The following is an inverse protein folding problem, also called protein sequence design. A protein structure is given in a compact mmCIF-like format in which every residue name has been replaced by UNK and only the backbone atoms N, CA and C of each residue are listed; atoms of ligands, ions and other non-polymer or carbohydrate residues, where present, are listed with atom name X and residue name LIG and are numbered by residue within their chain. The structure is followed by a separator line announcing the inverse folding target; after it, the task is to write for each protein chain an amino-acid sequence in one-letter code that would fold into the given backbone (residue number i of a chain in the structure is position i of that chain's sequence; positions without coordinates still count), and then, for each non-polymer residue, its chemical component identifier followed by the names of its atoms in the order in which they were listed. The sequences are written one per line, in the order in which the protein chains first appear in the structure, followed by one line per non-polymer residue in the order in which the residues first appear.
data_IF_079094591234
#
_entry.id   IF_079094591234
#
_cell.length_a   1.000
_cell.length_b   1.000
_cell.length_c   1.000
_cell.angle_alpha   90.00
_cell.angle_beta   90.00
_cell.angle_gamma   90.00
#
_symmetry.space_group_name_H-M   'P 1'
#
loop_
_entity.id
_entity.type
_entity.pdbx_description
1 polymer ?
#
# COMPACT_ATOMS: atom_id res chain seq x y z
N UNK A 1 -6.23 -16.42 -21.12
CA UNK A 1 -5.73 -15.62 -20.18
C UNK A 1 -4.07 -16.07 -20.20
N UNK A 2 -3.49 -14.90 -20.15
CA UNK A 2 -1.96 -15.75 -19.84
C UNK A 2 -1.34 -16.20 -18.26
N UNK A 3 -0.90 -17.30 -18.47
CA UNK A 3 -0.87 -17.74 -16.82
C UNK A 3 0.21 -16.96 -16.11
N UNK A 4 -0.88 -16.64 -15.13
CA UNK A 4 0.55 -15.28 -13.58
C UNK A 4 0.24 -15.95 -12.51
N UNK A 5 1.70 -16.11 -12.29
CA UNK A 5 2.35 -16.49 -11.08
C UNK A 5 2.89 -15.35 -10.16
N UNK A 6 2.43 -15.31 -9.62
CA UNK A 6 2.46 -13.97 -8.14
C UNK A 6 3.64 -14.23 -6.83
N UNK A 7 4.40 -13.77 -6.85
CA UNK A 7 5.74 -13.73 -5.79
C UNK A 7 4.89 -12.90 -4.14
N UNK A 8 4.49 -13.35 -3.38
CA UNK A 8 3.63 -12.62 -2.27
C UNK A 8 4.90 -12.85 -1.19
N UNK A 9 5.40 -11.96 -0.87
CA UNK A 9 5.99 -11.41 0.65
C UNK A 9 5.63 -11.25 2.02
N UNK A 10 4.99 -12.22 2.67
CA UNK A 10 3.94 -11.98 3.52
C UNK A 10 2.98 -12.39 3.51
N UNK A 11 2.26 -13.26 2.67
CA UNK A 11 0.98 -13.64 2.17
C UNK A 11 0.34 -14.44 3.61
N UNK A 12 0.77 -14.72 4.66
CA UNK A 12 0.20 -15.60 5.49
C UNK A 12 -0.57 -14.39 6.37
N UNK A 13 0.29 -12.78 6.29
CA UNK A 13 -0.16 -11.75 6.90
C UNK A 13 -1.72 -11.20 6.94
N UNK A 14 -1.66 -9.89 7.57
CA UNK A 14 -3.17 -10.05 7.54
C UNK A 14 -3.61 -9.10 5.97
N UNK A 15 -3.12 -8.11 5.50
CA UNK A 15 -3.18 -8.30 4.05
C UNK A 15 -2.82 -9.30 3.37
N UNK A 16 -1.79 -9.24 3.37
CA UNK A 16 -0.76 -10.57 2.08
C UNK A 16 -2.15 -11.45 2.03
N UNK A 17 -3.08 -12.08 3.38
CA UNK A 17 -3.95 -13.25 3.13
C UNK A 17 -5.03 -12.84 2.12
N UNK A 18 -5.52 -11.28 2.30
CA UNK A 18 -6.48 -11.12 1.26
C UNK A 18 -5.65 -11.42 -0.02
N UNK A 19 -4.95 -10.73 -0.54
CA UNK A 19 -4.49 -10.60 -1.56
C UNK A 19 -3.91 -12.47 -1.74
N UNK A 20 -3.20 -13.03 -1.76
CA UNK A 20 -3.56 -14.58 -2.06
C UNK A 20 -4.52 -15.18 -2.30
N UNK A 21 -5.73 -14.37 -1.53
CA UNK A 21 -6.99 -15.26 -1.49
C UNK A 21 -7.24 -15.02 -2.83
N UNK A 22 -7.47 -13.38 -3.09
CA UNK A 22 -7.74 -13.05 -4.05
C UNK A 22 -7.43 -13.27 -5.57
N UNK A 23 -5.97 -13.68 -5.50
CA UNK A 23 -5.16 -14.04 -6.51
C UNK A 23 -5.66 -15.49 -6.81
N UNK A 24 -5.81 -16.32 -6.30
CA UNK A 24 -6.24 -17.65 -6.20
C UNK A 24 -7.68 -17.64 -6.90
N UNK A 25 -8.37 -16.42 -5.77
CA UNK A 25 -10.06 -16.62 -6.67
C UNK A 25 -9.76 -15.88 -8.52
N UNK A 26 -8.86 -15.54 -8.44
CA UNK A 26 -8.51 -15.06 -10.15
C UNK A 26 -7.77 -16.56 -11.24
N UNK A 27 -7.50 -17.25 -10.67
CA UNK A 27 -7.00 -18.34 -10.76
C UNK A 27 -5.54 -18.29 -11.41
N UNK A 28 -4.65 -17.61 -10.37
CA UNK A 28 -3.52 -16.98 -10.45
C UNK A 28 -2.69 -18.51 -9.49
N UNK A 29 -1.40 -18.64 -9.82
CA UNK A 29 -0.62 -19.16 -9.07
C UNK A 29 -0.08 -18.39 -8.25
N UNK A 30 0.39 -18.73 -6.88
CA UNK A 30 1.37 -17.98 -5.73
C UNK A 30 1.98 -18.60 -5.24
N UNK A 31 3.45 -18.14 -4.97
CA UNK A 31 4.40 -18.96 -4.46
C UNK A 31 4.16 -17.41 -3.12
N UNK A 32 4.27 -18.43 -2.52
CA UNK A 32 4.16 -17.04 -0.94
C UNK A 32 5.18 -17.03 -0.09
N UNK A 33 6.20 -16.41 0.74
CA UNK A 33 7.62 -16.62 1.43
C UNK A 33 6.91 -15.95 3.01
N UNK A 34 7.20 -16.44 4.02
CA UNK A 34 7.19 -15.96 5.06
C UNK A 34 8.78 -16.70 5.75
N UNK A 35 8.87 -16.56 6.98
CA UNK A 35 9.94 -17.00 8.13
C UNK A 35 9.69 -18.15 8.54
N UNK A 36 7.77 -18.41 8.48
CA UNK A 36 7.78 -19.88 8.95
C UNK A 36 6.96 -20.86 8.02
N UNK A 37 6.96 -20.05 6.70
CA UNK A 37 6.32 -21.02 5.74
C UNK A 37 5.29 -21.78 6.00
N UNK A 38 4.58 -21.05 7.60
CA UNK A 38 3.31 -21.65 7.18
C UNK A 38 2.04 -21.12 6.42
N UNK A 39 0.84 -21.93 6.09
CA UNK A 39 -0.20 -21.79 5.76
C UNK A 39 -0.66 -20.57 6.49
N UNK A 40 -1.86 -19.90 5.72
CA UNK A 40 -3.11 -19.05 6.32
C UNK A 40 -3.91 -19.58 7.54
N UNK A 41 -3.58 -19.15 8.53
CA UNK A 41 -4.78 -20.01 9.58
C UNK A 41 -5.59 -18.65 10.57
N UNK A 42 -7.05 -18.94 10.49
CA UNK A 42 -7.69 -17.79 11.04
C UNK A 42 -7.15 -17.94 12.45
N UNK A 43 -7.43 -16.04 13.07
CA UNK A 43 -7.45 -16.65 14.79
C UNK A 43 -8.13 -17.60 15.36
N UNK A 44 -8.91 -18.15 15.17
CA UNK A 44 -9.61 -19.48 15.82
C UNK A 44 -8.92 -20.91 15.44
N UNK A 45 -7.48 -20.72 14.83
CA UNK A 45 -6.93 -21.54 14.18
C UNK A 45 -7.61 -22.71 12.97
N UNK A 46 -8.38 -22.48 12.45
CA UNK A 46 -8.65 -22.94 11.23
C UNK A 46 -7.79 -22.61 10.14
N UNK A 47 -8.01 -23.40 8.58
CA UNK A 47 -7.25 -23.41 7.51
C UNK A 47 -8.37 -23.79 6.68
N UNK A 48 -8.51 -21.71 6.17
CA UNK A 48 -9.80 -21.94 4.91
C UNK A 48 -9.64 -22.64 3.60
N UNK A 49 -10.32 -23.36 3.14
CA UNK A 49 -9.50 -23.96 1.74
C UNK A 49 -9.20 -23.39 0.90
N UNK A 50 -9.55 -22.21 0.31
CA UNK A 50 -8.59 -21.59 -0.16
C UNK A 50 -6.93 -21.94 0.07
N UNK A 51 -6.65 -21.77 1.54
CA UNK A 51 -5.24 -21.31 1.84
C UNK A 51 -4.52 -23.07 1.45
N UNK A 52 -5.21 -24.10 1.36
CA UNK A 52 -4.82 -25.28 1.13
C UNK A 52 -5.03 -25.05 -0.43
N UNK A 53 -5.42 -24.75 -1.36
CA UNK A 53 -5.78 -24.25 -2.66
C UNK A 53 -4.06 -25.32 -4.04
N UNK A 54 -4.07 -26.31 -4.32
CA UNK A 54 -3.02 -26.32 -5.70
C UNK A 54 -2.35 -25.58 -5.94
N UNK A 55 -2.96 -24.11 -6.17
CA UNK A 55 -2.48 -22.79 -7.05
C UNK A 55 -1.65 -22.03 -5.83
N UNK A 56 -1.23 -22.62 -4.38
CA UNK A 56 -0.53 -21.93 -3.40
C UNK A 56 0.65 -22.90 -3.11
N UNK A 57 1.83 -22.02 -2.93
CA UNK A 57 3.15 -22.77 -2.23
C UNK A 57 3.33 -22.06 -1.19
N UNK A 58 3.38 -22.16 -0.24
CA UNK A 58 3.58 -21.50 0.52
C UNK A 58 5.16 -22.13 1.19
N UNK A 59 6.22 -21.14 1.21
CA UNK A 59 7.78 -21.06 1.86
C UNK A 59 8.34 -20.93 2.64
N UNK A 60 8.96 -21.59 3.46
CA UNK A 60 9.66 -20.69 4.67
C UNK A 60 11.12 -19.72 4.01
N UNK A 61 10.76 -18.45 3.98
CA UNK A 61 12.34 -17.95 3.46
C UNK A 61 11.95 -16.37 4.38
N UNK A 62 13.42 -15.99 4.30
CA UNK A 62 13.49 -14.43 4.89
C UNK A 62 13.85 -13.63 3.95
N UNK A 63 13.00 -12.11 3.48
CA UNK A 63 13.02 -11.22 2.61
C UNK A 63 14.13 -10.41 2.52
N UNK A 64 15.13 -11.04 3.36
CA UNK A 64 16.67 -10.22 3.67
C UNK A 64 17.28 -10.71 3.07
N UNK A 65 17.57 -12.16 2.80
CA UNK A 65 18.21 -13.30 2.33
C UNK A 65 17.51 -14.25 1.03
N UNK A 66 17.57 -13.40 -0.23
CA UNK A 66 17.61 -14.02 -1.51
C UNK A 66 17.94 -15.01 -1.62
N UNK A 67 19.47 -15.72 -1.01
CA UNK A 67 19.20 -17.02 -1.82
C UNK A 67 18.22 -17.98 -1.33
N UNK A 68 17.32 -17.31 -0.25
CA UNK A 68 16.19 -18.82 0.13
C UNK A 68 15.15 -18.45 -0.59
N UNK A 69 15.11 -17.31 -1.53
CA UNK A 69 13.93 -17.76 -2.78
C UNK A 69 13.92 -17.36 -4.23
N UNK A 70 15.18 -16.91 -3.98
CA UNK A 70 15.58 -15.79 -5.69
C UNK A 70 15.43 -17.11 -6.71
N UNK A 71 15.49 -18.54 -6.52
CA UNK A 71 15.17 -19.40 -7.41
C UNK A 71 13.86 -19.63 -7.97
N UNK A 72 12.60 -18.95 -7.20
CA UNK A 72 11.04 -18.97 -7.63
C UNK A 72 10.59 -17.64 -8.14
N UNK A 73 11.65 -16.91 -7.52
CA UNK A 73 11.51 -15.26 -8.89
C UNK A 73 11.30 -15.58 -10.13
N UNK A 74 12.75 -16.05 -10.89
CA UNK A 74 12.22 -16.60 -11.83
C UNK A 74 11.41 -17.07 -12.99
N UNK A 75 10.27 -17.91 -11.86
CA UNK A 75 8.80 -18.38 -12.71
C UNK A 75 7.72 -17.64 -12.40
N UNK A 76 8.06 -16.31 -11.44
CA UNK A 76 7.02 -15.06 -11.42
C UNK A 76 6.70 -14.11 -12.08
N UNK A 77 5.60 -13.70 -12.54
CA UNK A 77 5.12 -12.90 -13.54
C UNK A 77 5.34 -11.41 -12.50
N UNK A 78 4.80 -11.54 -11.42
CA UNK A 78 4.77 -10.19 -10.60
C UNK A 78 5.12 -10.51 -8.74
N UNK A 79 5.71 -9.47 -8.31
CA UNK A 79 5.93 -9.81 -7.13
C UNK A 79 4.91 -8.90 -5.97
N UNK A 80 4.27 -9.08 -5.25
CA UNK A 80 3.82 -8.00 -3.84
C UNK A 80 4.66 -8.34 -2.70
N UNK A 81 5.28 -7.05 -1.74
CA UNK A 81 5.61 -7.11 -1.19
C UNK A 81 4.25 -6.55 0.15
N UNK A 82 4.03 -7.37 0.86
CA UNK A 82 3.37 -6.78 2.23
C UNK A 82 3.71 -6.69 3.61
N UNK A 83 5.13 -7.10 3.66
CA UNK A 83 5.90 -6.79 5.27
C UNK A 83 6.25 -5.25 5.43
N UNK A 84 5.57 -4.95 6.56
CA UNK A 84 5.71 -3.53 7.50
C UNK A 84 5.55 -4.40 8.98
N UNK A 85 5.45 -4.04 9.47
CA UNK A 85 5.81 -3.56 11.04
C UNK A 85 5.56 -2.25 11.45
N UNK A 86 4.53 -2.44 12.35
CA UNK A 86 3.53 -0.53 12.88
C UNK A 86 4.14 -0.22 13.79
N UNK A 87 5.16 -1.40 14.79
CA UNK A 87 5.86 -0.93 16.39
C UNK A 87 7.26 -1.25 15.83
N UNK A 88 8.10 -0.43 16.12
CA UNK A 88 9.39 -0.57 16.80
C UNK A 88 9.74 -1.35 18.50
N UNK A 89 10.68 -1.89 18.67
CA UNK A 89 10.98 -2.15 20.12
C UNK A 89 11.39 -1.18 21.36
N UNK A 90 11.87 -0.06 20.58
CA UNK A 90 12.09 1.05 21.31
C UNK A 90 11.11 1.92 21.40
N UNK A 91 9.67 1.76 20.80
CA UNK A 91 8.38 2.44 21.33
C UNK A 91 8.00 1.77 22.99
N UNK A 92 8.46 0.93 23.55
CA UNK A 92 8.83 0.63 24.52
C UNK A 92 9.42 1.03 25.73
N UNK A 93 10.58 1.39 25.37
CA UNK A 93 11.47 2.44 26.60
C UNK A 93 10.85 3.70 26.74
N UNK A 94 9.81 4.57 25.80
CA UNK A 94 9.46 5.86 26.17
C UNK A 94 8.00 6.00 26.68
N UNK A 95 7.31 5.22 27.21
CA UNK A 95 5.92 5.21 28.06
C UNK A 95 6.08 5.00 29.14
N UNK A 96 7.55 4.50 29.96
CA UNK A 96 8.11 4.39 31.53
C UNK A 96 9.21 5.43 32.02
N UNK A 97 8.76 6.75 31.75
CA UNK A 97 9.18 7.85 32.03
C UNK A 97 8.34 9.23 33.04
N UNK A 98 6.44 8.58 32.62
CA UNK A 98 6.48 9.40 33.40
C UNK A 98 5.69 9.06 34.86
N UNK A 99 7.02 8.84 35.91
CA UNK A 99 7.10 8.50 36.86
C UNK A 99 6.94 9.89 37.56
N UNK A 100 5.58 10.63 37.86
CA UNK A 100 5.68 11.52 38.42
C UNK A 100 4.27 11.96 38.32
N UNK A 101 3.19 11.55 38.72
CA UNK A 101 2.16 12.05 39.22
C UNK A 101 0.78 12.04 38.05
N UNK A 102 -0.47 11.50 37.80
CA UNK A 102 -1.66 11.84 37.77
C UNK A 102 -2.59 10.64 37.60
N UNK A 103 -3.27 10.21 38.67
CA UNK A 103 -4.18 8.98 38.74
C UNK A 103 -5.94 9.88 37.61
N UNK A 104 -5.76 9.42 37.26
CA UNK A 104 -6.66 10.07 35.96
C UNK A 104 -7.74 8.81 34.82
N UNK A 105 -7.58 7.71 35.86
CA UNK A 105 -8.73 6.40 35.75
C UNK A 105 -10.22 7.38 35.12
N UNK A 106 -10.10 8.10 34.42
CA UNK A 106 -11.60 8.38 33.95
C UNK A 106 -11.85 6.84 32.65
N UNK A 107 -13.32 6.85 32.98
CA UNK A 107 -13.61 5.36 31.70
C UNK A 107 -13.29 5.63 30.25
N UNK A 108 -12.71 7.05 29.75
CA UNK A 108 -12.27 7.37 28.60
C UNK A 108 -10.81 6.30 27.55
N UNK A 109 -9.99 6.28 29.22
CA UNK A 109 -8.82 6.09 28.98
C UNK A 109 -8.21 4.76 28.62
N UNK A 110 -8.74 3.72 29.60
CA UNK A 110 -9.32 2.41 28.95
C UNK A 110 -9.43 1.99 27.66
N UNK A 111 -10.39 2.57 27.47
CA UNK A 111 -11.19 2.23 26.32
C UNK A 111 -10.34 2.93 24.85
N UNK A 112 -9.96 4.11 24.74
CA UNK A 112 -9.01 4.60 23.78
C UNK A 112 -8.10 3.44 23.61
N UNK A 113 -7.32 3.14 24.96
CA UNK A 113 -6.15 2.41 24.92
C UNK A 113 -6.45 0.73 24.36
N UNK A 114 -7.79 0.51 24.86
CA UNK A 114 -8.54 -0.77 24.21
C UNK A 114 -8.45 -0.57 22.33
N UNK A 115 -8.64 0.47 21.65
CA UNK A 115 -9.42 0.34 20.14
C UNK A 115 -8.22 0.61 19.73
N UNK A 116 -6.37 1.37 20.44
CA UNK A 116 -5.17 1.16 19.74
C UNK A 116 -5.27 0.01 19.69
N UNK A 117 -4.67 -0.92 20.57
CA UNK A 117 -4.96 -2.27 20.80
C UNK A 117 -5.22 -2.82 19.60
N UNK A 118 -6.74 -2.79 19.65
CA UNK A 118 -7.56 -3.19 18.68
C UNK A 118 -7.14 -3.12 17.22
N UNK A 119 -6.39 -1.98 17.18
CA UNK A 119 -5.63 -1.65 15.72
C UNK A 119 -4.42 -1.87 15.16
N UNK A 120 -3.73 -2.65 16.14
CA UNK A 120 -2.28 -3.10 15.88
C UNK A 120 -1.17 -2.26 16.85
N UNK A 121 -1.75 -1.23 17.23
CA UNK A 121 -0.97 -0.35 17.98
C UNK A 121 -0.56 -1.04 18.79
N UNK A 122 -0.96 -1.98 19.85
CA UNK A 122 -0.53 -2.67 20.91
C UNK A 122 -0.60 -3.83 21.27
N UNK A 123 -0.75 -4.82 19.80
CA UNK A 123 -0.21 -5.94 19.89
C UNK A 123 1.28 -6.55 19.82
N UNK A 124 1.93 -6.78 21.16
CA UNK A 124 2.59 -7.95 21.71
C UNK A 124 3.80 -8.51 20.52
N UNK A 125 4.82 -8.23 21.10
CA UNK A 125 6.38 -8.53 21.02
C UNK A 125 5.74 -10.20 21.47
N UNK A 126 6.29 -11.45 20.02
CA UNK A 126 6.11 -12.74 20.60
C UNK A 126 7.88 -13.12 20.75
N UNK A 127 8.28 -12.96 21.86
CA UNK A 127 9.71 -13.64 22.76
C UNK A 127 11.16 -12.94 22.06
N UNK A 128 11.67 -12.30 22.87
CA UNK A 128 13.27 -12.59 22.79
C UNK A 128 13.47 -13.77 22.72
N UNK A 129 14.18 -14.63 21.73
CA UNK A 129 15.53 -14.90 22.31
C UNK A 129 16.62 -14.66 20.79
N UNK A 130 17.78 -14.61 20.59
CA UNK A 130 18.46 -14.37 19.54
C UNK A 130 18.15 -13.63 18.21
N UNK A 131 18.00 -12.40 18.12
CA UNK A 131 18.08 -11.98 16.99
C UNK A 131 17.92 -10.11 17.02
N UNK A 132 19.46 -9.35 16.33
CA UNK A 132 19.49 -7.90 16.40
C UNK A 132 18.40 -6.74 16.45
N UNK A 133 17.74 -5.77 16.58
CA UNK A 133 16.94 -4.77 16.54
C UNK A 133 16.17 -5.05 14.69
N UNK A 134 15.62 -5.59 14.99
CA UNK A 134 14.39 -5.13 13.67
C UNK A 134 13.72 -3.72 13.49
N UNK A 135 14.54 -2.65 12.89
CA UNK A 135 14.16 -1.48 12.73
C UNK A 135 13.13 -1.26 11.69
N UNK A 136 12.32 -0.24 12.05
CA UNK A 136 11.19 -0.18 10.31
C UNK A 136 11.91 0.39 9.46
N UNK A 137 13.50 0.62 9.22
CA UNK A 137 14.56 0.32 7.90
C UNK A 137 14.35 -0.81 7.66
N UNK A 138 14.61 -1.65 8.07
CA UNK A 138 15.30 -3.21 7.81
C UNK A 138 13.90 -3.63 6.99
N UNK A 139 12.83 -3.67 8.07
CA UNK A 139 11.47 -4.18 7.82
C UNK A 139 10.46 -3.41 6.53
N UNK A 140 10.47 -2.51 6.74
CA UNK A 140 9.62 -1.56 5.30
C UNK A 140 10.15 -1.56 4.35
N UNK A 141 11.57 -1.21 4.37
CA UNK A 141 12.84 -0.56 3.42
C UNK A 141 13.40 -1.55 2.45
N UNK A 142 14.31 -1.65 3.69
CA UNK A 142 15.56 -2.52 3.36
C UNK A 142 15.14 -4.09 2.69
N UNK A 143 14.26 -4.54 3.31
CA UNK A 143 13.22 -5.77 2.99
C UNK A 143 12.97 -6.20 1.72
N UNK A 144 12.14 -4.54 1.25
CA UNK A 144 11.43 -4.74 0.24
C UNK A 144 12.62 -4.47 -1.46
N UNK A 145 13.54 -3.43 -1.05
CA UNK A 145 14.50 -3.63 -2.01
C UNK A 145 15.68 -4.84 -2.16
N UNK A 146 15.75 -5.28 -0.75
CA UNK A 146 16.38 -7.03 -1.31
C UNK A 146 15.62 -7.66 -2.42
N UNK A 147 14.56 -7.85 -2.34
CA UNK A 147 13.85 -8.33 -3.23
C UNK A 147 13.30 -7.81 -4.68
N UNK A 148 13.56 -6.71 -4.58
CA UNK A 148 13.15 -6.13 -5.53
C UNK A 148 14.54 -5.81 -6.61
N UNK A 149 15.97 -6.46 -5.88
CA UNK A 149 17.07 -6.83 -6.41
C UNK A 149 16.96 -7.96 -6.97
N UNK A 150 16.70 -8.96 -6.27
CA UNK A 150 17.14 -10.09 -6.57
C UNK A 150 15.70 -10.37 -7.61
N UNK A 151 14.38 -9.88 -7.75
CA UNK A 151 13.92 -10.18 -8.76
C UNK A 151 14.13 -9.40 -10.16
N UNK A 152 14.69 -8.26 -9.98
CA UNK A 152 15.46 -7.35 -11.03
C UNK A 152 16.63 -8.86 -11.83
N UNK A 153 17.72 -8.99 -11.43
CA UNK A 153 18.36 -10.32 -11.45
C UNK A 153 17.99 -11.02 -12.04
N UNK A 154 17.01 -11.72 -10.97
CA UNK A 154 16.11 -13.05 -11.90
C UNK A 154 16.09 -12.91 -13.43
N UNK A 155 15.50 -11.12 -13.60
CA UNK A 155 15.02 -11.50 -14.96
C UNK A 155 15.76 -10.72 -15.75
N UNK A 156 17.24 -10.49 -15.62
CA UNK A 156 18.33 -10.02 -16.37
C UNK A 156 19.10 -10.90 -16.32
N UNK A 157 19.08 -12.11 -15.67
CA UNK A 157 19.74 -13.06 -15.59
C UNK A 157 19.99 -14.08 -16.81
N UNK A 158 20.95 -14.83 -17.46
CA UNK A 158 21.22 -15.53 -18.51
C UNK A 158 20.56 -16.86 -18.75
N UNK A 159 20.31 -17.32 -17.49
CA UNK A 159 19.48 -18.52 -18.04
C UNK A 159 18.05 -18.64 -18.19
N UNK A 160 17.93 -18.93 -18.96
CA UNK A 160 16.53 -19.50 -19.85
C UNK A 160 15.60 -20.32 -19.18
N UNK A 161 14.76 -19.59 -18.35
CA UNK A 161 13.65 -20.59 -17.97
C UNK A 161 12.19 -20.58 -19.25
N UNK A 162 11.88 -21.56 -19.83
CA UNK A 162 11.34 -21.88 -20.59
C UNK A 162 9.93 -21.26 -20.95
N UNK A 163 9.49 -19.80 -20.32
CA UNK A 163 8.31 -19.55 -20.53
C UNK A 163 8.91 -18.11 -20.23
N UNK A 164 8.88 -17.59 -22.16
CA UNK A 164 8.98 -16.36 -22.39
C UNK A 164 8.03 -15.49 -21.70
N UNK A 165 7.96 -14.65 -20.45
CA UNK A 165 7.35 -13.51 -20.21
C UNK A 165 6.75 -12.61 -21.35
N UNK A 166 5.74 -12.63 -21.08
CA UNK A 166 4.54 -11.41 -22.67
C UNK A 166 4.74 -10.14 -22.14
N UNK A 167 5.40 -9.66 -21.08
CA UNK A 167 5.63 -8.35 -20.54
C UNK A 167 7.46 -7.75 -20.48
N UNK A 168 7.65 -7.12 -21.07
CA UNK A 168 8.73 -6.49 -20.89
C UNK A 168 9.42 -5.72 -19.35
N UNK A 169 8.12 -5.55 -18.84
CA UNK A 169 8.30 -5.23 -17.63
C UNK A 169 7.08 -5.45 -16.52
N UNK A 170 7.66 -6.19 -15.13
CA UNK A 170 7.02 -6.69 -14.42
C UNK A 170 6.10 -5.65 -13.31
N UNK A 171 5.36 -6.07 -12.72
CA UNK A 171 4.51 -5.46 -11.48
C UNK A 171 5.64 -5.75 -10.41
N UNK A 172 6.01 -4.71 -9.72
CA UNK A 172 6.32 -4.77 -8.18
C UNK A 172 5.23 -3.95 -7.40
N UNK A 173 4.70 -5.02 -6.60
CA UNK A 173 3.65 -4.04 -5.68
C UNK A 173 4.46 -4.09 -4.59
N UNK A 174 3.88 -2.48 -3.75
CA UNK A 174 4.41 -2.24 -2.41
C UNK A 174 3.95 -1.93 -1.48
N UNK A 175 3.33 -2.57 -0.71
CA UNK A 175 2.16 -1.69 0.45
C UNK A 175 2.85 -0.44 1.61
N UNK A 176 2.47 0.19 0.72
CA UNK A 176 3.27 1.90 1.89
C UNK A 176 2.20 2.00 2.71
N UNK A 177 1.47 3.16 3.05
CA UNK A 177 0.81 3.41 3.54
C UNK A 177 0.31 4.91 3.31
N UNK A 178 -0.77 5.57 3.70
CA UNK A 178 -1.56 7.23 4.14
C UNK A 178 -0.90 7.95 4.90
N UNK A 179 -0.66 9.08 4.70
CA UNK A 179 0.04 10.00 6.09
C UNK A 179 -1.51 10.52 6.62
N UNK A 180 -2.70 9.39 7.19
CA UNK A 180 -3.63 10.19 7.61
C UNK A 180 -3.79 9.79 9.61
N UNK A 181 -2.32 9.17 9.61
CA UNK A 181 -2.17 8.39 11.37
C UNK A 181 -2.09 9.04 12.20
N UNK A 182 -0.83 10.31 11.79
CA UNK A 182 -0.44 11.29 12.82
C UNK A 182 -1.31 11.75 13.78
N UNK A 183 -0.70 11.65 15.14
CA UNK A 183 0.03 11.01 15.83
C UNK A 183 -0.14 9.60 16.05
N UNK A 184 -0.97 8.79 16.17
CA UNK A 184 -1.69 7.60 16.30
C UNK A 184 0.13 6.37 15.76
N UNK A 185 0.29 6.87 14.69
CA UNK A 185 1.32 6.59 14.26
C UNK A 185 2.93 7.38 14.04
N UNK A 186 4.14 6.68 14.34
CA UNK A 186 5.24 7.50 13.91
C UNK A 186 5.64 8.18 12.97
N UNK A 187 5.88 9.70 12.52
CA UNK A 187 6.59 9.86 11.49
C UNK A 187 7.65 9.50 11.00
N UNK A 188 8.20 8.76 11.84
CA UNK A 188 9.72 7.57 11.04
C UNK A 188 8.98 6.51 10.13
N UNK A 189 7.85 5.84 10.95
CA UNK A 189 6.97 4.63 9.64
C UNK A 189 6.22 5.26 8.72
N UNK A 190 6.16 6.47 8.34
CA UNK A 190 5.22 7.17 7.22
C UNK A 190 6.88 7.25 6.26
N UNK A 191 8.12 8.03 7.06
CA UNK A 191 9.17 7.93 6.12
C UNK A 191 9.64 7.49 5.55
N UNK A 192 9.68 5.80 6.36
CA UNK A 192 10.44 4.46 5.80
C UNK A 192 9.57 4.38 4.52
N UNK A 193 8.53 4.18 4.61
CA UNK A 193 7.79 3.83 3.97
C UNK A 193 7.79 4.60 2.59
N UNK A 194 8.15 6.02 2.54
CA UNK A 194 8.09 6.66 1.37
C UNK A 194 9.48 6.35 0.44
N UNK A 195 10.54 6.08 1.73
CA UNK A 195 12.05 6.22 1.52
C UNK A 195 11.69 4.80 0.54
N UNK A 196 11.42 4.09 0.79
CA UNK A 196 10.94 2.48 -0.10
C UNK A 196 10.66 2.70 -1.23
N UNK A 197 9.69 3.69 -1.56
CA UNK A 197 8.67 3.97 -2.52
C UNK A 197 9.89 4.87 -3.24
N UNK A 198 10.88 5.83 -2.76
CA UNK A 198 11.72 6.65 -3.54
C UNK A 198 12.79 5.64 -4.12
N UNK A 199 13.38 4.68 -3.23
CA UNK A 199 14.49 3.91 -4.30
C UNK A 199 14.12 2.64 -4.48
N UNK A 200 12.83 2.14 -4.40
CA UNK A 200 12.18 1.09 -5.58
C UNK A 200 11.85 2.28 -6.83
N UNK A 201 11.69 3.27 -7.15
CA UNK A 201 11.40 3.99 -8.35
C UNK A 201 13.37 4.29 -9.28
N UNK A 202 13.90 4.71 -8.16
CA UNK A 202 15.49 4.32 -8.60
C UNK A 202 15.89 3.22 -9.09
N UNK A 203 15.59 2.39 -7.90
CA UNK A 203 15.98 0.88 -8.92
C UNK A 203 15.47 0.57 -10.27
N UNK A 204 14.35 1.11 -10.51
CA UNK A 204 14.07 0.81 -11.80
C UNK A 204 14.05 1.61 -13.12
N UNK A 205 14.60 2.77 -12.70
CA UNK A 205 15.20 3.59 -13.40
C UNK A 205 16.76 3.18 -13.83
N UNK A 206 17.59 2.65 -12.73
CA UNK A 206 19.02 2.58 -12.85
C UNK A 206 18.65 0.62 -14.16
N UNK A 207 17.90 -0.40 -13.58
CA UNK A 207 17.26 -1.41 -14.60
C UNK A 207 17.41 -0.68 -16.23
N UNK A 208 16.91 0.74 -16.05
CA UNK A 208 16.24 1.03 -17.68
C UNK A 208 17.71 1.52 -18.38
N UNK A 209 19.02 2.20 -17.24
CA UNK A 209 20.17 2.69 -18.29
C UNK A 209 20.56 1.67 -18.02
N UNK A 210 20.78 0.44 -17.20
CA UNK A 210 21.87 -0.34 -17.49
C UNK A 210 21.24 -1.10 -18.94
N UNK A 211 20.19 -1.35 -19.33
CA UNK A 211 20.05 -1.94 -20.03
C UNK A 211 20.21 -1.28 -21.42
N UNK A 212 20.44 0.03 -21.56
CA UNK A 212 20.61 1.23 -22.19
C UNK A 212 22.15 1.21 -22.68
N UNK A 213 23.72 0.94 -21.87
CA UNK A 213 24.69 0.71 -21.93
C UNK A 213 25.11 -0.93 -22.41
N UNK A 214 24.28 -1.62 -22.68
CA UNK A 214 25.06 -2.99 -23.13
C UNK A 214 24.55 -3.01 -24.25
N UNK A 215 24.19 -2.42 -25.05
CA UNK A 215 23.46 -2.45 -26.52
C UNK A 215 24.76 -1.93 -27.67
N UNK A 216 25.90 -2.28 -28.05
CA UNK A 216 26.90 -2.02 -28.68
C UNK A 216 26.58 -2.64 -30.08
N UNK A 217 25.97 -1.61 -30.50
CA UNK A 217 25.95 -1.81 -32.18
C UNK A 217 25.44 -2.73 -33.13
N UNK A 218 24.55 -3.32 -33.68
CA UNK A 218 24.44 -3.43 -34.97
C UNK A 218 23.08 -2.38 -35.51
N UNK A 219 23.51 -2.14 -36.75
CA UNK A 219 22.59 -0.98 -37.86
C UNK A 219 21.51 -1.86 -38.11
N UNK A 220 20.99 -3.10 -37.52
CA UNK A 220 19.51 -2.97 -38.53
C UNK A 220 18.41 -2.76 -36.97
N UNK A 221 18.46 -2.38 -36.30
CA UNK A 221 17.70 -2.13 -35.01
C UNK A 221 17.01 -0.84 -35.01
N UNK A 222 17.10 -0.05 -35.81
CA UNK A 222 16.23 1.37 -36.21
C UNK A 222 14.93 1.03 -37.07
N UNK A 223 14.60 -0.11 -36.68
CA UNK A 223 12.98 -0.05 -37.16
C UNK A 223 12.08 -0.90 -35.78
N UNK A 224 12.77 -0.67 -35.07
CA UNK A 224 11.95 -1.44 -33.41
C UNK A 224 12.76 0.13 -32.57
N UNK A 225 12.77 1.08 -32.48
CA UNK A 225 12.85 1.86 -30.78
C UNK A 225 11.56 1.65 -30.14
N UNK A 226 11.03 0.20 -29.83
CA UNK A 226 10.34 0.00 -29.18
C UNK A 226 10.72 0.30 -27.95
N UNK A 227 9.88 1.35 -27.02
CA UNK A 227 9.70 2.18 -25.76
C UNK A 227 10.98 1.23 -24.36
N UNK A 228 11.99 1.43 -24.44
CA UNK A 228 12.84 0.78 -23.54
C UNK A 228 11.99 1.02 -22.00
N UNK A 229 11.08 0.01 -21.31
CA UNK A 229 10.80 -0.03 -20.38
C UNK A 229 11.69 -0.45 -18.99
N UNK A 230 11.35 -0.27 -18.19
CA UNK A 230 11.82 -0.69 -16.64
C UNK A 230 12.14 -2.14 -16.22
N UNK A 231 12.61 -2.81 -16.12
CA UNK A 231 12.97 -4.24 -16.00
C UNK A 231 11.67 -4.91 -14.80
N UNK A 232 11.45 -4.06 -13.95
CA UNK A 232 10.19 -3.96 -13.23
C UNK A 232 8.95 -2.63 -13.34
N UNK A 233 8.10 -2.87 -13.01
CA UNK A 233 7.13 -1.62 -12.80
C UNK A 233 6.79 -1.39 -11.31
N UNK A 234 7.34 -0.54 -10.85
CA UNK A 234 6.76 -0.44 -9.03
C UNK A 234 5.03 0.31 -9.26
N UNK A 235 4.36 -0.20 -7.93
CA UNK A 235 3.23 0.05 -8.01
C UNK A 235 3.43 0.05 -6.33
N UNK A 236 2.83 2.08 -5.84
CA UNK A 236 2.97 1.94 -4.65
C UNK A 236 1.32 1.95 -4.24
N UNK A 237 0.77 1.26 -3.25
CA UNK A 237 -0.38 1.01 -2.72
C UNK A 237 -0.34 1.99 -1.51
N UNK A 238 -1.06 3.11 -1.14
CA UNK A 238 -1.45 3.43 0.13
C UNK A 238 -2.51 3.86 0.06
N UNK A 239 -2.84 2.58 1.38
CA UNK A 239 -3.94 2.78 1.64
C UNK A 239 -4.04 3.56 3.14
N UNK A 240 -5.24 3.78 3.58
CA UNK A 240 -5.41 4.65 4.84
C UNK A 240 -5.99 2.99 5.16
N UNK A 241 -7.04 3.30 6.26
CA UNK A 241 -7.40 2.38 7.64
C UNK A 241 -7.86 1.38 7.12
N UNK A 242 -7.10 0.27 7.07
CA UNK A 242 -7.73 -0.96 6.94
C UNK A 242 -8.36 -2.03 8.01
N UNK A 243 -9.72 -2.39 7.90
CA UNK A 243 -10.02 -3.39 8.56
C UNK A 243 -10.34 -4.73 8.14
N UNK A 244 -10.73 -5.53 9.28
CA UNK A 244 -10.97 -7.07 8.94
C UNK A 244 -12.17 -7.49 9.84
N UNK A 245 -13.65 -7.77 9.77
CA UNK A 245 -14.30 -8.58 10.73
C UNK A 245 -13.66 -9.89 11.61
N UNK A 246 -13.51 -10.72 10.83
CA UNK A 246 -13.34 -11.94 10.75
C UNK A 246 -11.89 -11.97 11.69
N UNK A 247 -10.40 -11.77 10.38
CA UNK A 247 -9.18 -12.03 11.31
C UNK A 247 -8.96 -10.64 12.14
N UNK A 248 -9.60 -9.67 11.82
CA UNK A 248 -8.79 -8.58 13.18
C UNK A 248 -10.18 -8.29 13.04
N UNK A 249 -10.92 -8.82 13.90
CA UNK A 249 -12.06 -8.23 14.63
C UNK A 249 -12.17 -7.18 15.12
N UNK A 250 -11.24 -6.58 16.63
CA UNK A 250 -10.97 -5.43 16.82
C UNK A 250 -10.42 -4.32 16.68
N UNK A 251 -10.40 -4.19 15.03
CA UNK A 251 -10.33 -2.85 13.75
C UNK A 251 -11.62 -2.68 13.24
N UNK A 252 -12.39 -3.73 13.61
CA UNK A 252 -14.21 -3.13 12.65
C UNK A 252 -14.88 -2.34 13.80
N UNK A 253 -14.53 -1.99 15.35
CA UNK A 253 -15.39 -1.24 16.08
C UNK A 253 -15.22 0.56 15.05
N UNK A 254 -13.46 0.66 15.45
CA UNK A 254 -13.33 2.21 14.83
C UNK A 254 -13.26 2.51 14.00
N UNK A 255 -13.40 1.52 12.76
CA UNK A 255 -13.54 1.48 11.02
C UNK A 255 -14.95 1.81 11.32
N UNK A 256 -15.61 1.37 11.88
CA UNK A 256 -17.48 2.05 11.85
C UNK A 256 -17.29 3.37 12.17
N UNK A 257 -16.52 3.77 13.53
CA UNK A 257 -16.86 5.26 14.04
C UNK A 257 -16.54 5.91 13.13
N UNK A 258 -15.58 5.41 12.24
CA UNK A 258 -15.09 6.46 10.87
C UNK A 258 -15.42 6.37 10.11
N UNK A 259 -16.15 5.57 9.05
CA UNK A 259 -16.90 5.11 8.28
C UNK A 259 -18.52 6.36 8.34
N UNK A 260 -18.89 6.24 9.69
CA UNK A 260 -20.05 7.47 10.38
C UNK A 260 -19.77 8.73 10.22
N UNK A 261 -18.44 8.88 10.35
CA UNK A 261 -17.59 10.17 10.61
C UNK A 261 -17.15 10.86 9.21
N UNK A 262 -17.28 9.95 7.75
CA UNK A 262 -16.65 10.10 7.02
C UNK A 262 -18.10 10.41 5.79
N UNK A 263 -19.14 9.41 6.24
CA UNK A 263 -20.70 10.03 6.03
C UNK A 263 -21.32 11.47 6.57
N UNK A 264 -20.95 11.89 7.73
CA UNK A 264 -21.44 13.20 8.15
C UNK A 264 -20.72 13.97 7.57
N UNK A 265 -18.66 13.87 7.51
CA UNK A 265 -18.69 14.51 6.56
C UNK A 265 -18.83 14.72 5.29
N UNK A 266 -19.06 13.89 4.36
CA UNK A 266 -19.76 13.96 3.25
C UNK A 266 -20.85 14.77 3.51
N UNK A 267 -22.21 14.44 3.92
CA UNK A 267 -23.18 15.29 4.24
C UNK A 267 -23.41 16.48 4.57
N UNK A 268 -22.42 17.33 5.10
CA UNK A 268 -22.30 18.54 5.50
C UNK A 268 -21.05 19.44 4.94
N UNK A 269 -20.18 18.82 4.14
CA UNK A 269 -18.92 19.14 3.04
C UNK A 269 -20.37 19.51 1.43
N UNK A 270 -20.38 21.03 0.98
CA UNK A 270 -20.97 21.19 -0.21
C UNK A 270 -20.31 20.38 -1.29
N UNK A 271 -20.61 19.91 -2.41
CA UNK A 271 -20.03 19.10 -3.68
C UNK A 271 -19.45 20.92 -4.31
N UNK A 272 -18.53 21.06 -4.03
CA UNK A 272 -17.77 22.20 -4.79
C UNK A 272 -16.35 22.57 -4.15
N UNK A 273 -15.40 22.07 -4.27
CA UNK A 273 -13.84 22.61 -4.59
C UNK A 273 -12.95 22.09 -5.20
N UNK A 274 -12.97 21.20 -6.37
CA UNK A 274 -12.20 21.24 -7.35
C UNK A 274 -12.55 21.54 -8.51
N UNK A 275 -11.69 22.81 -8.04
CA UNK A 275 -11.63 23.96 -9.23
C UNK A 275 -10.18 23.85 -9.61
N UNK A 276 -9.79 22.93 -10.71
CA UNK A 276 -8.59 23.01 -11.20
C UNK A 276 -8.54 24.69 -11.50
N UNK A 277 -6.99 25.44 -11.14
CA UNK A 277 -6.86 26.87 -12.00
C UNK A 277 -6.76 26.92 -13.34
N UNK A 278 -8.15 27.35 -13.96
CA UNK A 278 -7.96 27.11 -15.49
C UNK A 278 -9.05 28.12 -15.75
N UNK A 279 -8.40 29.25 -16.11
CA UNK A 279 -8.79 30.61 -17.11
C UNK A 279 -10.15 30.84 -17.04
N UNK A 280 -10.23 32.47 -16.91
CA UNK A 280 -11.57 33.27 -16.37
C UNK A 280 -12.37 33.04 -17.39
N UNK A 281 -13.25 32.93 -17.70
CA UNK A 281 -14.40 33.02 -18.36
C UNK A 281 -16.05 33.84 -18.08
N UNK A 282 -15.84 34.64 -17.70
CA UNK A 282 -17.33 35.48 -17.69
C UNK A 282 -18.83 35.56 -18.11
N UNK A 283 -19.29 34.01 -18.40
CA UNK A 283 -20.79 34.54 -18.46
C UNK A 283 -21.02 32.75 -18.25
N UNK A 284 -21.60 32.47 -17.43
CA UNK A 284 -22.47 31.77 -17.53
C UNK A 284 -23.05 31.52 -15.33
N UNK A 285 -24.00 32.26 -15.45
CA UNK A 285 -25.30 32.42 -14.17
C UNK A 285 -26.14 30.98 -14.50
N UNK A 286 -26.45 30.31 -13.38
CA UNK A 286 -27.78 29.30 -13.61
C UNK A 286 -26.74 28.08 -13.34
N UNK A 287 -26.50 27.34 -12.23
CA UNK A 287 -26.39 26.17 -11.93
C UNK A 287 -27.87 26.02 -10.86
N UNK A 288 -28.28 25.33 -10.83
CA UNK A 288 -29.80 25.05 -9.78
C UNK A 288 -28.90 24.24 -8.05
N UNK A 289 -29.25 24.97 -7.28
CA UNK A 289 -28.63 24.59 -5.72
C UNK A 289 -29.34 22.94 -5.51
N UNK A 290 -28.49 21.98 -5.30
CA UNK A 290 -28.74 21.07 -4.89
C UNK A 290 -29.00 21.76 -3.18
N UNK A 291 -30.12 20.99 -2.48
CA UNK A 291 -30.35 21.76 -1.13
C UNK A 291 -29.65 21.13 -0.21
N UNK A 292 -28.25 21.54 0.06
CA UNK A 292 -27.56 21.76 1.47
C UNK A 292 -28.54 21.73 2.23
N UNK A 293 -28.23 20.92 3.66
CA UNK A 293 -28.43 21.26 4.50
C UNK A 293 -28.40 22.58 5.51
N UNK A 294 -29.04 23.78 5.34
CA UNK A 294 -28.56 25.20 5.86
C UNK A 294 -29.80 24.79 6.89
N UNK A 295 -29.51 24.85 8.15
CA UNK A 295 -30.11 25.59 9.28
C UNK A 295 -30.78 26.91 8.75
N UNK A 296 -32.00 27.37 9.61
CA UNK A 296 -32.35 28.13 9.53
C UNK A 296 -31.95 29.59 9.98
N UNK A 297 -31.44 30.59 9.36
CA UNK A 297 -30.44 31.54 9.39
C UNK A 297 -28.90 31.17 8.64
N UNK A 298 -28.58 30.16 8.16
CA UNK A 298 -27.40 30.20 6.64
C UNK A 298 -26.23 29.93 7.51
N UNK A 299 -26.28 29.90 8.79
CA UNK A 299 -25.22 29.38 9.52
C UNK A 299 -24.57 27.99 9.00
N UNK A 300 -23.00 27.83 8.59
CA UNK A 300 -22.51 26.70 8.59
C UNK A 300 -22.18 26.36 9.73
N UNK A 301 -22.34 24.67 10.06
CA UNK A 301 -21.59 24.49 11.17
C UNK A 301 -20.20 23.37 10.38
N UNK A 302 -19.06 23.84 11.41
CA UNK A 302 -18.00 23.76 10.74
C UNK A 302 -18.12 22.30 11.57
N UNK A 303 -17.38 21.36 10.59
CA UNK A 303 -16.83 19.97 10.81
C UNK A 303 -16.10 19.44 11.53
N UNK A 304 -15.89 18.18 12.26
CA UNK A 304 -14.49 18.39 13.00
C UNK A 304 -13.30 18.36 12.64
N UNK A 305 -13.35 17.68 11.15
CA UNK A 305 -11.91 17.73 10.22
C UNK A 305 -12.15 19.15 9.91
N UNK A 306 -12.76 20.04 9.63
CA UNK A 306 -12.37 21.68 9.19
C UNK A 306 -11.77 22.71 10.27
N UNK A 307 -12.05 22.17 11.92
CA UNK A 307 -11.86 22.84 12.62
C UNK A 307 -10.48 22.16 13.28
N UNK A 308 -10.14 21.00 12.96
CA UNK A 308 -8.46 20.54 13.02
C UNK A 308 -7.48 21.58 12.44
N UNK A 309 -8.05 21.69 10.57
CA UNK A 309 -7.36 21.94 9.80
C UNK A 309 -7.22 23.59 10.04
N UNK A 310 -8.02 24.27 10.76
CA UNK A 310 -8.50 26.22 11.05
C UNK A 310 -7.48 26.19 11.49
N UNK A 311 -7.55 24.97 13.10
CA UNK A 311 -7.51 25.47 14.60
C UNK A 311 -6.58 24.55 15.29
N UNK A 312 -6.34 23.77 14.92
CA UNK A 312 -5.42 22.28 15.08
C UNK A 312 -3.93 22.70 15.07
N UNK A 313 -3.05 22.07 16.12
CA UNK A 313 -1.56 22.30 16.26
C UNK A 313 -0.75 22.04 14.99
N UNK A 314 0.20 22.57 14.86
CA UNK A 314 0.93 21.87 13.46
C UNK A 314 1.21 20.44 13.87
N UNK A 315 1.36 19.80 12.97
CA UNK A 315 1.29 17.45 12.76
C UNK A 315 0.00 17.19 13.17
N UNK A 316 -1.05 17.65 13.30
CA UNK A 316 -2.76 16.56 13.60
C UNK A 316 -3.22 17.37 12.58
N UNK A 317 -2.94 17.45 11.30
CA UNK A 317 -3.63 17.83 9.94
C UNK A 317 -3.68 16.83 9.40
N UNK A 318 -3.21 15.55 9.36
CA UNK A 318 -3.35 13.92 9.30
C UNK A 318 -4.55 13.07 9.84
N UNK A 319 -4.93 13.80 11.07
CA UNK A 319 -6.05 13.13 11.76
C UNK A 319 -7.59 14.08 10.93
N UNK A 320 -7.19 15.36 10.49
CA UNK A 320 -8.60 15.85 9.58
C UNK A 320 -8.79 14.52 8.55
N UNK A 321 -7.71 14.44 7.73
CA UNK A 321 -7.72 13.24 6.42
C UNK A 321 -8.56 11.94 7.52
N UNK A 322 -8.31 11.64 8.49
CA UNK A 322 -8.83 10.34 8.61
C UNK A 322 -9.98 10.37 9.10
N UNK A 323 -10.54 11.51 9.35
CA UNK A 323 -12.10 12.00 9.80
C UNK A 323 -12.85 11.84 8.60
N UNK A 324 -12.39 12.13 7.35
CA UNK A 324 -13.24 12.16 6.52
C UNK A 324 -13.16 11.13 5.50
N UNK A 325 -11.84 10.45 5.39
CA UNK A 325 -11.69 9.03 5.02
C UNK A 325 -12.55 7.90 5.05
N UNK A 326 -13.20 7.05 4.79
CA UNK A 326 -13.82 5.86 4.89
C UNK A 326 -12.98 4.75 5.32
N UNK A 327 -13.23 4.28 6.20
CA UNK A 327 -11.99 2.64 6.17
C UNK A 327 -12.16 1.98 4.89
N UNK A 328 -11.29 1.21 4.57
CA UNK A 328 -11.36 0.30 3.38
C UNK A 328 -11.07 -1.45 3.80
N UNK A 329 -11.95 -1.76 3.82
CA UNK A 329 -11.60 -3.45 3.91
C UNK A 329 -10.83 -4.22 3.32
N UNK A 330 -9.65 -5.09 3.95
CA UNK A 330 -8.83 -5.52 3.26
C UNK A 330 -9.22 -6.44 1.99
N UNK A 331 -10.36 -7.30 1.32
CA UNK A 331 -10.43 -7.43 0.06
C UNK A 331 -10.63 -6.36 -0.66
N UNK A 332 -11.25 -4.79 -0.33
CA UNK A 332 -11.06 -3.91 -1.78
C UNK A 332 -9.42 -3.58 -2.05
N UNK A 333 -8.72 -3.76 -0.77
CA UNK A 333 -7.10 -3.27 -1.21
C UNK A 333 -6.79 -4.58 -2.15
N UNK A 334 -6.80 -6.05 -1.49
CA UNK A 334 -6.54 -7.10 -2.62
C UNK A 334 -7.05 -6.95 -3.79
N UNK A 335 -8.39 -6.59 -4.07
CA UNK A 335 -9.08 -6.59 -5.71
C UNK A 335 -8.10 -5.50 -6.14
N UNK A 336 -8.09 -4.34 -5.62
CA UNK A 336 -6.87 -3.07 -6.35
C UNK A 336 -5.64 -3.70 -6.32
N UNK A 337 -4.72 -4.52 -5.59
CA UNK A 337 -3.63 -5.15 -6.00
C UNK A 337 -3.78 -6.21 -7.36
N UNK A 338 -4.71 -6.89 -7.15
CA UNK A 338 -4.62 -7.73 -8.23
C UNK A 338 -5.34 -7.08 -9.92
N UNK A 339 -6.07 -6.54 -9.66
CA UNK A 339 -6.51 -5.07 -10.81
C UNK A 339 -5.17 -4.72 -11.04
N UNK A 340 -4.18 -3.75 -10.46
CA UNK A 340 -3.22 -3.46 -11.20
C UNK A 340 -2.03 -4.70 -11.28
N UNK A 341 -1.71 -5.55 -10.99
CA UNK A 341 -0.88 -6.43 -11.82
C UNK A 341 -1.39 -6.86 -12.82
N UNK A 342 -2.98 -7.01 -12.74
CA UNK A 342 -3.86 -7.18 -14.50
C UNK A 342 -3.57 -6.42 -15.36
N UNK A 343 -2.97 -5.04 -14.96
CA UNK A 343 -3.16 -4.04 -15.87
C UNK A 343 -4.20 -3.10 -16.16
N UNK A 344 -5.24 -3.77 -15.28
CA UNK A 344 -6.43 -2.44 -15.23
C UNK A 344 -6.36 -1.10 -14.72
N UNK A 345 -5.22 -0.85 -13.80
CA UNK A 345 -5.25 0.68 -13.53
C UNK A 345 -4.69 1.51 -14.38
N UNK A 346 -3.55 0.96 -15.26
CA UNK A 346 -3.51 1.59 -16.27
C UNK A 346 -4.79 2.14 -17.57
N UNK A 347 -5.21 0.67 -17.72
CA UNK A 347 -6.64 0.63 -18.72
C UNK A 347 -7.32 1.83 -18.35
N UNK A 348 -8.10 2.28 -17.17
CA UNK A 348 -8.79 2.42 -16.56
C UNK A 348 -8.13 4.20 -16.31
N UNK A 349 -6.89 4.56 -16.48
CA UNK A 349 -6.04 5.97 -16.00
C UNK A 349 -6.26 5.98 -14.70
N UNK A 350 -6.08 4.98 -13.67
CA UNK A 350 -6.33 5.37 -12.12
C UNK A 350 -4.99 5.30 -11.68
N UNK A 351 -4.66 6.10 -10.76
CA UNK A 351 -3.59 6.24 -9.58
C UNK A 351 -2.88 7.33 -10.51
N UNK A 352 -1.71 8.09 -9.73
CA UNK A 352 -0.90 9.05 -10.00
C UNK A 352 0.72 8.49 -10.59
N UNK A 353 0.71 8.29 -11.99
CA UNK A 353 2.08 8.03 -12.67
C UNK A 353 3.26 8.90 -12.26
N UNK A 354 4.21 8.31 -11.97
CA UNK A 354 5.75 8.80 -11.03
C UNK A 354 6.09 9.13 -12.64
N UNK A 355 7.05 9.81 -12.69
CA UNK A 355 7.56 10.14 -13.81
C UNK A 355 9.05 10.59 -14.01
N UNK A 356 10.16 10.03 -14.14
CA UNK A 356 11.72 10.54 -14.26
C UNK A 356 11.81 11.01 -15.49
N UNK A 357 12.66 12.27 -15.79
CA UNK A 357 13.19 13.07 -16.58
C UNK A 357 14.29 12.38 -17.13
N UNK A 358 15.08 11.70 -17.65
CA UNK A 358 16.06 11.05 -18.32
C UNK A 358 16.74 12.50 -19.52
N UNK A 359 18.25 12.77 -19.01
CA UNK A 359 18.51 13.36 -20.05
C UNK A 359 18.40 13.16 -21.11
N UNK A 360 18.57 12.05 -21.99
CA UNK A 360 19.38 11.48 -23.26
C UNK A 360 17.66 11.29 -23.86
N UNK A 361 16.14 11.90 -22.98
CA UNK A 361 15.16 11.64 -24.23
C UNK A 361 14.18 13.03 -23.66
N UNK A 362 13.39 13.01 -24.64
CA UNK A 362 12.39 14.54 -24.40
C UNK A 362 11.46 14.03 -24.05
N UNK A 363 10.79 12.54 -24.15
CA UNK A 363 9.74 12.54 -22.73
C UNK A 363 9.96 12.03 -21.86
N UNK A 364 9.08 12.49 -20.67
CA UNK A 364 9.24 11.83 -19.45
C UNK A 364 8.87 10.56 -19.24
N UNK A 365 9.55 9.59 -18.68
CA UNK A 365 9.54 7.48 -18.56
C UNK A 365 8.77 7.65 -16.82
N UNK A 366 7.69 7.02 -17.64
CA UNK A 366 6.95 6.51 -15.79
C UNK A 366 7.87 4.98 -15.61
N UNK A 367 8.32 5.76 -14.06
CA UNK A 367 8.97 4.59 -13.49
C UNK A 367 8.29 4.12 -12.17
N UNK A 368 6.80 4.21 -12.14
CA UNK A 368 6.33 3.79 -11.19
C UNK A 368 4.55 4.67 -11.27
N UNK A 369 3.80 3.85 -10.51
CA UNK A 369 2.37 4.15 -10.12
C UNK A 369 1.96 4.75 -8.79
N UNK A 370 1.36 5.39 -8.22
CA UNK A 370 0.65 5.26 -6.90
C UNK A 370 -0.72 5.21 -6.59
N UNK A 371 -1.09 4.69 -6.08
CA UNK A 371 -2.39 4.28 -5.54
C UNK A 371 -2.94 4.93 -4.30
N UNK A 372 -3.61 5.73 -4.53
CA UNK A 372 -4.20 6.58 -3.27
C UNK A 372 -5.24 5.68 -2.39
N UNK A 373 -5.33 5.94 -1.16
CA UNK A 373 -7.10 5.27 -0.86
C UNK A 373 -8.57 5.47 -1.94
N UNK A 374 -8.52 6.50 -2.42
CA UNK A 374 -8.97 7.06 -3.14
C UNK A 374 -9.52 6.34 -4.41
N UNK A 375 -7.91 6.12 -5.28
CA UNK A 375 -8.03 5.21 -6.92
C UNK A 375 -7.97 3.62 -6.51
N UNK A 376 -7.90 3.42 -5.08
CA UNK A 376 -8.28 1.84 -4.67
C UNK A 376 -9.23 1.44 -4.54
N UNK A 377 -10.36 2.33 -4.09
CA UNK A 377 -12.09 2.31 -4.03
C UNK A 377 -12.26 2.12 -5.74
N UNK A 378 -11.55 3.08 -6.41
CA UNK A 378 -12.26 2.80 -7.73
C UNK A 378 -11.71 2.30 -8.53
N UNK A 379 -10.64 1.60 -8.57
CA UNK A 379 -10.05 0.64 -9.10
C UNK A 379 -10.50 -1.16 -8.42
N UNK A 380 -11.14 -1.18 -7.22
CA UNK A 380 -12.14 -2.25 -6.63
C UNK A 380 -13.12 -1.89 -7.61
N UNK A 381 -13.75 -1.26 -8.18
CA UNK A 381 -15.41 -1.16 -8.63
C UNK A 381 -15.64 -0.14 -7.60
N UNK A 382 -15.70 0.52 -6.94
CA UNK A 382 -16.49 0.93 -5.82
C UNK A 382 -16.72 1.93 -6.49
N UNK A 383 -18.38 2.26 -6.83
CA UNK A 383 -19.14 3.72 -6.64
C UNK A 383 -18.82 4.73 -5.85
N UNK A 384 -18.12 5.58 -5.97
CA UNK A 384 -18.31 7.09 -4.81
C UNK A 384 -19.86 7.29 -4.35
#
# INVERSE_FOLDING_TARGET
MAHQRIFVVGGSGFLGSAIVKQAVARGWEVVSISPSGRPFTTPAGHRPGWSTSPLIRWQSADALRPETYADELRSCTAVVHTIGILLESDYKGGRSRTAGGAQESGAGGGLLQGLLKGWGFGSGNPLNESAGKLSYEVMNRDSALSVARAFIESRTGTCPLTSTPTSTSAPFVYISAEDIFRPIVSERYIKTKREAEYELARLALDSLNASSSSSSTSLSSLATAAAKEPVIRPFYVRPGLMYHPQTRPLSTFPAALLDLSASIHARLEPASSTSVPGNDDPLSSQRQSSSASRLPFGLRIPTPASLIRSLGPEGVQPLADLLTLPPLHIDTVAKAVCAAIAGEAQEQRIGLSVTAQVEAREAPISVGEVLATSDIRRLAGWKS
#
